data_IF_888851057960
#
_entry.id   IF_888851057960
#
_cell.length_a   1.000
_cell.length_b   1.000
_cell.length_c   1.000
_cell.angle_alpha   90.00
_cell.angle_beta   90.00
_cell.angle_gamma   90.00
#
_symmetry.space_group_name_H-M   'P 1'
#
loop_
_entity.id
_entity.type
_entity.pdbx_description
1 polymer ?
#
# COMPACT_ATOMS: atom_id res chain seq x y z
N UNK A 1 0.72 -9.85 -15.40
CA UNK A 1 0.22 -9.84 -13.45
C UNK A 1 1.35 -9.15 -13.05
N UNK A 2 0.65 -7.97 -12.35
CA UNK A 2 1.55 -7.08 -11.44
C UNK A 2 1.83 -7.84 -10.19
N UNK A 3 3.37 -7.59 -9.99
CA UNK A 3 3.89 -8.49 -8.56
C UNK A 3 3.48 -7.48 -7.58
N UNK A 4 3.23 -7.68 -6.01
CA UNK A 4 3.19 -6.52 -4.83
C UNK A 4 3.81 -7.27 -4.05
N UNK A 5 4.53 -6.44 -3.35
CA UNK A 5 5.89 -6.82 -2.11
C UNK A 5 5.44 -5.81 -1.06
N UNK A 6 5.89 -6.04 -0.03
CA UNK A 6 6.10 -5.12 1.01
C UNK A 6 7.31 -4.80 0.93
N UNK A 7 8.00 -3.36 1.48
CA UNK A 7 9.86 -3.56 1.71
C UNK A 7 9.92 -3.95 3.05
N UNK A 8 10.70 -4.19 3.69
CA UNK A 8 11.05 -4.45 4.73
C UNK A 8 10.90 -3.25 5.90
N UNK A 9 10.66 -2.30 6.09
CA UNK A 9 9.70 -1.32 6.61
C UNK A 9 8.77 -1.09 6.64
N UNK A 10 8.03 -1.64 5.76
CA UNK A 10 6.02 -1.81 5.54
C UNK A 10 6.14 -3.36 6.08
N UNK A 11 7.00 -4.58 6.08
CA UNK A 11 6.84 -5.47 6.90
C UNK A 11 7.15 -5.93 8.35
N UNK A 12 7.66 -5.18 8.41
CA UNK A 12 8.10 -4.31 10.03
C UNK A 12 6.85 -3.83 10.84
N UNK A 13 6.16 -2.78 9.84
CA UNK A 13 4.89 -2.11 10.29
C UNK A 13 3.54 -3.01 10.68
N UNK A 14 3.34 -3.92 9.58
CA UNK A 14 2.37 -4.67 9.20
C UNK A 14 2.39 -5.53 10.87
N UNK A 15 3.56 -6.16 11.20
CA UNK A 15 3.55 -7.33 11.74
C UNK A 15 3.33 -6.48 13.39
N UNK A 16 3.22 -5.10 13.85
CA UNK A 16 2.73 -4.71 14.41
C UNK A 16 1.14 -4.31 14.83
N UNK A 17 0.48 -5.00 13.79
CA UNK A 17 -0.93 -4.04 13.60
C UNK A 17 -1.75 -5.30 13.97
N UNK A 18 -3.07 -4.73 14.04
CA UNK A 18 -3.96 -5.79 14.64
C UNK A 18 -4.20 -7.12 13.25
N UNK A 19 -5.17 -8.69 13.85
CA UNK A 19 -5.36 -9.29 12.30
C UNK A 19 -6.23 -8.45 12.06
N UNK A 20 -6.97 -7.52 12.15
CA UNK A 20 -8.36 -6.69 11.44
C UNK A 20 -7.25 -5.83 10.05
N UNK A 21 -6.46 -5.31 10.93
CA UNK A 21 -5.89 -4.06 10.35
C UNK A 21 -4.48 -4.79 9.36
N UNK A 22 -4.05 -5.84 9.51
CA UNK A 22 -3.41 -6.86 8.76
C UNK A 22 -4.23 -7.18 7.32
N UNK A 23 -5.28 -7.68 7.88
CA UNK A 23 -6.10 -8.61 6.82
C UNK A 23 -6.88 -7.46 5.75
N UNK A 24 -6.76 -5.97 6.10
CA UNK A 24 -7.09 -4.79 5.42
C UNK A 24 -5.97 -4.72 4.66
N UNK A 25 -4.78 -4.15 4.73
CA UNK A 25 -3.50 -4.03 4.37
C UNK A 25 -3.26 -5.27 3.17
N UNK A 26 -3.65 -6.47 3.43
CA UNK A 26 -3.61 -7.46 2.43
C UNK A 26 -4.55 -7.38 1.62
N UNK A 27 -5.39 -6.97 1.64
CA UNK A 27 -6.39 -6.31 0.62
C UNK A 27 -5.97 -5.87 -0.34
N UNK A 28 -5.36 -4.58 0.21
CA UNK A 28 -5.14 -3.78 -0.48
C UNK A 28 -3.73 -4.35 -1.54
N UNK A 29 -2.97 -5.32 -1.11
CA UNK A 29 -1.54 -5.87 -1.80
C UNK A 29 -2.18 -6.58 -2.92
N UNK A 30 -3.31 -7.09 -2.69
CA UNK A 30 -4.12 -8.53 -3.74
C UNK A 30 -4.44 -7.33 -4.63
N UNK A 31 -5.16 -6.18 -3.84
CA UNK A 31 -5.77 -5.16 -5.47
C UNK A 31 -4.77 -4.83 -6.27
N UNK A 32 -3.94 -4.29 -6.13
CA UNK A 32 -2.80 -3.88 -6.39
C UNK A 32 -1.79 -4.75 -7.71
N UNK A 33 -2.07 -6.08 -7.50
CA UNK A 33 -1.89 -7.20 -8.13
C UNK A 33 -2.61 -7.25 -9.14
N UNK A 34 -4.08 -7.05 -9.28
CA UNK A 34 -5.20 -6.85 -9.99
C UNK A 34 -4.76 -5.74 -10.97
N UNK A 35 -4.69 -4.56 -10.00
CA UNK A 35 -4.76 -2.97 -10.49
C UNK A 35 -3.79 -2.14 -9.88
N UNK A 36 -2.40 -1.67 -10.38
CA UNK A 36 -1.93 -1.12 -9.53
C UNK A 36 -2.21 0.69 -9.22
N UNK A 37 -3.07 0.64 -10.26
CA UNK A 37 -3.37 1.88 -10.04
C UNK A 37 -4.98 2.40 -9.59
N UNK A 38 -5.19 1.89 -8.34
CA UNK A 38 -6.47 1.65 -8.00
C UNK A 38 -6.96 3.23 -7.94
N UNK A 39 -8.49 3.17 -8.15
CA UNK A 39 -9.26 4.65 -8.08
C UNK A 39 -9.36 5.33 -7.01
N UNK A 40 -8.82 4.90 -6.00
CA UNK A 40 -8.88 5.76 -4.67
C UNK A 40 -7.66 5.90 -4.05
N UNK A 41 -6.85 5.78 -4.79
CA UNK A 41 -5.53 6.52 -4.77
C UNK A 41 -5.20 7.57 -5.72
N UNK A 42 -3.95 8.35 -4.08
CA UNK A 42 -3.81 9.70 -4.82
C UNK A 42 -2.19 9.78 -5.36
N UNK A 43 -1.83 9.96 -6.31
CA UNK A 43 -0.58 10.24 -7.00
C UNK A 43 0.00 11.15 -5.90
N UNK A 44 1.42 10.22 -5.70
CA UNK A 44 2.45 11.50 -4.73
C UNK A 44 3.46 11.82 -5.40
N UNK A 45 4.50 13.05 -5.90
CA UNK A 45 5.30 13.44 -6.23
C UNK A 45 6.16 12.66 -5.89
N UNK A 46 7.17 12.04 -7.11
CA UNK A 46 7.85 11.57 -7.36
C UNK A 46 9.04 11.91 -8.46
N UNK A 47 10.42 11.97 -8.10
CA UNK A 47 11.45 12.56 -8.64
C UNK A 47 11.91 11.45 -10.17
N UNK A 48 11.32 9.96 -9.55
CA UNK A 48 11.96 8.97 -11.49
C UNK A 48 10.90 9.34 -12.21
N UNK A 49 11.09 9.66 -13.08
CA UNK A 49 9.97 9.28 -14.23
C UNK A 49 9.36 8.27 -14.42
N UNK A 50 9.99 6.79 -14.08
CA UNK A 50 9.89 5.76 -14.68
C UNK A 50 9.01 5.15 -13.20
N UNK A 51 8.67 5.51 -12.67
CA UNK A 51 7.75 4.76 -11.33
C UNK A 51 6.58 6.46 -10.81
N UNK A 52 6.10 5.41 -10.17
CA UNK A 52 4.62 6.51 -9.56
C UNK A 52 4.55 6.26 -8.29
N UNK A 53 4.60 7.02 -7.21
CA UNK A 53 4.15 6.75 -5.61
C UNK A 53 2.82 7.25 -5.81
N UNK A 54 2.23 6.22 -4.42
CA UNK A 54 0.76 6.46 -4.46
C UNK A 54 0.94 6.27 -3.00
N UNK A 55 -0.37 6.94 -2.26
CA UNK A 55 -1.13 6.73 -1.26
C UNK A 55 -2.57 6.04 -1.05
N UNK A 56 -3.07 5.01 -0.67
CA UNK A 56 -4.22 4.64 -0.36
C UNK A 56 -4.91 4.79 0.56
N UNK A 57 -5.56 5.49 1.57
CA UNK A 57 -5.55 5.57 2.56
C UNK A 57 -7.38 4.58 3.00
N UNK A 58 -7.25 3.52 4.23
CA UNK A 58 -7.99 2.83 5.29
C UNK A 58 -8.23 3.62 5.85
N UNK A 59 -9.59 3.76 5.89
CA UNK A 59 -10.75 4.64 6.92
C UNK A 59 -10.97 3.30 8.42
N UNK A 60 -11.38 4.24 9.18
CA UNK A 60 -11.15 2.76 10.72
C UNK A 60 -12.47 1.73 10.31
N UNK A 61 -12.99 2.05 9.89
CA UNK A 61 -14.87 1.66 9.05
C UNK A 61 -14.07 0.03 8.53
N UNK A 62 -12.96 0.53 7.84
CA UNK A 62 -12.60 -0.81 6.78
C UNK A 62 -11.93 -1.77 7.32
N UNK A 63 -10.63 -1.00 8.62
CA UNK A 63 -9.80 -1.81 9.63
C UNK A 63 -10.37 -2.39 10.57
N UNK A 64 -11.39 -2.48 10.64
CA UNK A 64 -12.41 -2.24 12.29
C UNK A 64 -11.03 -2.21 13.27
N UNK A 65 -10.21 -1.08 12.90
CA UNK A 65 -9.31 -0.41 13.70
C UNK A 65 -8.99 1.02 13.80
N UNK A 66 -7.36 1.02 13.45
CA UNK A 66 -7.01 2.62 13.42
C UNK A 66 -7.09 3.05 11.72
N UNK A 67 -7.17 4.24 10.99
CA UNK A 67 -6.96 4.68 9.77
C UNK A 67 -5.50 4.73 9.99
N UNK A 68 -5.55 3.99 8.28
CA UNK A 68 -3.91 3.40 8.15
C UNK A 68 -4.12 3.80 6.81
N UNK A 69 -2.30 4.38 6.32
CA UNK A 69 -2.21 5.22 5.11
C UNK A 69 -1.16 3.76 4.58
N UNK A 70 -1.56 3.45 3.00
CA UNK A 70 -0.75 2.64 2.87
C UNK A 70 0.01 3.22 1.25
N UNK A 71 1.06 3.40 1.47
CA UNK A 71 2.26 4.26 0.86
C UNK A 71 2.85 3.02 -0.01
N UNK A 72 2.65 3.28 -1.46
CA UNK A 72 3.43 2.38 -2.37
C UNK A 72 4.00 2.92 -3.61
N UNK A 73 4.79 2.33 -4.53
CA UNK A 73 5.25 2.72 -5.88
C UNK A 73 5.31 1.86 -7.04
N UNK A 74 4.80 1.86 -7.84
CA UNK A 74 4.47 1.34 -9.13
C UNK A 74 6.21 1.82 -9.80
N UNK A 75 6.16 0.40 -10.04
CA UNK A 75 7.60 0.05 -10.99
C UNK A 75 7.72 -0.12 -12.36
N UNK A 76 7.17 0.87 -13.80
CA UNK A 76 6.48 0.11 -14.77
C UNK A 76 7.14 -0.88 -15.30
N UNK A 77 9.25 -0.93 -15.27
CA UNK A 77 9.70 -1.62 -15.86
C UNK A 77 9.78 -3.20 -15.33
N UNK A 78 9.80 -2.94 -14.43
CA UNK A 78 9.15 -4.84 -13.74
C UNK A 78 7.75 -4.95 -13.35
N UNK A 79 7.07 -4.35 -13.91
CA UNK A 79 5.66 -4.38 -13.56
C UNK A 79 4.85 -4.86 -11.86
N UNK A 80 5.88 -4.47 -11.03
CA UNK A 80 6.05 -4.47 -9.53
C UNK A 80 5.36 -3.66 -8.81
N UNK A 81 4.58 -3.74 -7.99
CA UNK A 81 3.99 -2.35 -6.93
C UNK A 81 5.45 -2.74 -5.64
N UNK A 82 5.78 -2.03 -5.22
CA UNK A 82 6.40 -2.07 -3.60
C UNK A 82 6.05 -0.97 -2.82
N UNK A 83 5.40 -1.61 -1.95
CA UNK A 83 4.37 -1.23 -0.15
C UNK A 83 5.67 -0.71 0.39
N UNK A 84 5.82 0.66 0.49
CA UNK A 84 6.85 1.34 1.11
C UNK A 84 6.75 1.56 2.19
N UNK A 85 5.74 1.99 2.95
CA UNK A 85 5.58 2.48 4.07
C UNK A 85 3.90 2.39 4.66
N UNK A 86 3.63 1.81 5.71
CA UNK A 86 2.56 1.96 6.31
C UNK A 86 2.27 3.08 7.45
N UNK A 87 1.28 3.80 7.77
CA UNK A 87 1.26 4.72 8.49
C UNK A 87 -0.40 4.26 9.22
N UNK A 88 -0.20 4.18 10.66
CA UNK A 88 -1.45 3.94 11.51
C UNK A 88 -1.63 5.26 12.15
N UNK A 89 -2.91 5.79 11.79
CA UNK A 89 -3.50 6.38 12.93
C UNK A 89 -3.54 6.29 14.35
N UNK A 90 -4.11 7.80 14.91
CA UNK A 90 -3.90 7.90 16.01
C UNK A 90 -5.48 6.93 16.44
#
# INVERSE_FOLDING_TARGET
MTAAFYSDAAEKIRGELTRAEQAAVESVRRALESDPDPDHARGLPDADPHSESYVVELLPEVTGGRGISVVYRYVQDMDACLILWLIAGP
#
